data_IF_001577101524
#
_entry.id   IF_001577101524
#
_cell.length_a   1.000
_cell.length_b   1.000
_cell.length_c   1.000
_cell.angle_alpha   90.00
_cell.angle_beta   90.00
_cell.angle_gamma   90.00
#
_symmetry.space_group_name_H-M   'P 1'
#
loop_
_entity.id
_entity.type
_entity.pdbx_description
1 polymer ?
#
# COMPACT_ATOMS: atom_id res chain seq x y z
N UNK A 1 17.00 -27.06 -12.37
CA UNK A 1 15.77 -27.53 -13.11
C UNK A 1 14.98 -29.29 -12.48
N UNK A 2 15.92 -30.00 -13.34
CA UNK A 2 15.58 -31.36 -13.17
C UNK A 2 15.35 -31.74 -11.23
N UNK A 3 16.32 -31.31 -10.41
CA UNK A 3 16.08 -31.84 -9.19
C UNK A 3 15.15 -30.90 -8.83
N UNK A 4 14.25 -29.96 -8.93
CA UNK A 4 12.98 -29.46 -8.60
C UNK A 4 11.79 -30.46 -9.12
N UNK A 5 11.84 -29.94 -10.20
CA UNK A 5 10.89 -30.76 -10.83
C UNK A 5 10.52 -32.39 -10.49
N UNK A 6 11.56 -32.75 -9.87
CA UNK A 6 11.53 -34.60 -9.17
C UNK A 6 10.91 -33.65 -7.74
N UNK A 7 10.92 -32.94 -7.40
CA UNK A 7 10.29 -32.70 -5.93
C UNK A 7 8.47 -33.15 -5.57
N UNK A 8 8.18 -33.99 -5.42
CA UNK A 8 6.87 -33.91 -4.79
C UNK A 8 6.72 -33.29 -3.49
N UNK A 9 6.06 -32.06 -4.40
CA UNK A 9 4.97 -30.50 -3.62
C UNK A 9 3.96 -31.03 -3.11
N UNK A 10 3.11 -32.39 -3.49
CA UNK A 10 1.96 -32.81 -3.04
C UNK A 10 1.14 -32.32 -4.27
N UNK A 11 -0.30 -33.03 -4.37
CA UNK A 11 -1.67 -32.08 -5.34
C UNK A 11 -1.94 -30.98 -4.67
N UNK A 12 -2.02 -30.01 -5.63
CA UNK A 12 -2.94 -28.76 -5.59
C UNK A 12 -3.67 -28.69 -5.02
N UNK A 13 -4.48 -29.16 -5.03
CA UNK A 13 -5.53 -29.88 -4.92
C UNK A 13 -6.24 -30.10 -3.53
N UNK A 14 -5.29 -30.80 -2.86
CA UNK A 14 -5.15 -31.54 -1.33
C UNK A 14 -5.44 -30.51 -0.43
N UNK A 15 -4.33 -29.71 -0.63
CA UNK A 15 -3.98 -28.28 0.13
C UNK A 15 -5.45 -26.97 0.54
N UNK A 16 -6.23 -26.78 0.98
CA UNK A 16 -7.33 -25.70 1.14
C UNK A 16 -6.41 -24.54 1.42
N UNK A 17 -5.17 -24.16 1.14
CA UNK A 17 -4.42 -23.33 1.78
C UNK A 17 -3.55 -22.86 0.70
N UNK A 18 -3.26 -22.04 0.53
CA UNK A 18 -1.65 -21.08 -0.76
C UNK A 18 -0.41 -21.58 -0.30
N UNK A 19 -0.74 -22.83 0.28
CA UNK A 19 0.71 -23.63 0.85
C UNK A 19 1.96 -22.39 0.10
N UNK A 20 1.83 -22.66 -1.44
CA UNK A 20 3.24 -22.34 -2.53
C UNK A 20 2.94 -20.62 -2.61
N UNK A 21 1.98 -19.93 -2.24
CA UNK A 21 1.62 -18.29 -1.72
C UNK A 21 2.61 -17.70 -0.41
N UNK A 22 2.69 -18.63 0.51
CA UNK A 22 2.52 -18.49 1.92
C UNK A 22 4.06 -18.77 1.91
N UNK A 23 4.17 -19.58 1.05
CA UNK A 23 5.84 -20.24 1.66
C UNK A 23 6.89 -19.27 0.95
N UNK A 24 6.37 -18.35 -0.22
CA UNK A 24 6.64 -17.48 -1.28
C UNK A 24 6.81 -16.09 -0.65
N UNK A 25 5.56 -15.95 -0.14
CA UNK A 25 6.06 -14.78 1.21
C UNK A 25 6.61 -14.96 2.41
N UNK A 26 6.92 -16.01 2.52
CA UNK A 26 8.02 -16.32 3.97
C UNK A 26 9.61 -16.30 3.37
N UNK A 27 9.39 -17.06 2.40
CA UNK A 27 11.36 -16.53 1.88
C UNK A 27 11.26 -15.08 1.28
N UNK A 28 10.57 -14.39 0.53
CA UNK A 28 10.55 -12.62 0.29
C UNK A 28 11.00 -11.94 2.14
N UNK A 29 9.97 -12.32 3.04
CA UNK A 29 10.39 -11.98 4.17
C UNK A 29 11.93 -12.32 4.65
N UNK A 30 12.01 -13.41 4.63
CA UNK A 30 13.66 -13.56 5.25
C UNK A 30 15.03 -13.28 3.85
N UNK A 31 14.36 -12.79 2.77
CA UNK A 31 15.42 -12.01 1.87
C UNK A 31 15.39 -11.13 2.07
N UNK A 32 14.33 -10.10 2.25
CA UNK A 32 13.88 -8.81 3.18
C UNK A 32 14.63 -8.19 3.87
N UNK A 33 14.77 -9.12 5.35
CA UNK A 33 15.64 -9.55 6.27
C UNK A 33 17.24 -9.31 6.39
N UNK A 34 17.36 -10.18 5.42
CA UNK A 34 18.83 -10.39 5.03
C UNK A 34 19.73 -9.20 4.04
N UNK A 35 18.83 -8.90 3.15
CA UNK A 35 18.84 -7.70 2.22
C UNK A 35 19.82 -6.11 2.47
N UNK A 36 19.46 -6.08 4.07
CA UNK A 36 19.69 -5.20 4.81
C UNK A 36 19.24 -3.92 4.53
N UNK A 37 19.61 -2.83 4.17
CA UNK A 37 18.74 -1.20 4.23
C UNK A 37 18.43 -1.38 2.40
N UNK A 38 18.06 -2.27 1.59
CA UNK A 38 17.20 -2.42 0.52
C UNK A 38 15.67 -3.26 0.93
N UNK A 39 15.86 -4.20 2.11
CA UNK A 39 14.94 -4.93 2.57
C UNK A 39 13.46 -4.54 2.92
N UNK A 40 13.59 -3.34 3.36
CA UNK A 40 12.58 -2.78 4.20
C UNK A 40 11.43 -1.70 3.09
N UNK A 41 12.53 -1.96 1.87
CA UNK A 41 11.48 -1.32 0.34
C UNK A 41 10.46 -2.27 0.34
N UNK A 42 10.68 -3.44 -0.01
CA UNK A 42 10.01 -4.76 -0.69
C UNK A 42 8.98 -4.97 0.25
N UNK A 43 8.93 -4.81 1.32
CA UNK A 43 7.75 -6.14 2.50
C UNK A 43 7.08 -5.19 2.97
N UNK A 44 5.39 -4.68 2.86
CA UNK A 44 4.77 -4.72 3.89
C UNK A 44 4.26 -5.27 4.95
N UNK A 45 4.46 -4.95 6.09
CA UNK A 45 3.67 -5.75 7.31
C UNK A 45 2.47 -6.48 6.78
N UNK A 46 2.13 -7.53 7.32
CA UNK A 46 0.90 -8.12 7.30
C UNK A 46 -0.29 -7.27 7.88
N UNK A 47 0.01 -7.52 8.54
CA UNK A 47 -0.97 -6.45 9.71
C UNK A 47 -1.44 -5.17 9.41
N UNK A 48 -0.44 -4.21 8.70
CA UNK A 48 -0.68 -3.24 7.87
C UNK A 48 -1.20 -3.16 6.86
N UNK A 49 -0.47 -4.41 5.90
CA UNK A 49 -1.31 -4.88 4.84
C UNK A 49 -3.07 -4.77 4.73
N UNK A 50 -3.45 -5.88 5.81
CA UNK A 50 -4.32 -5.93 6.54
C UNK A 50 -5.65 -4.55 6.47
N UNK A 51 -5.02 -3.95 7.62
CA UNK A 51 -5.14 -2.78 7.74
C UNK A 51 -5.79 -2.07 6.59
N UNK A 52 -4.73 -1.68 5.64
CA UNK A 52 -4.78 -1.04 4.65
C UNK A 52 -6.37 -1.36 3.93
N UNK A 53 -6.17 -2.73 3.58
CA UNK A 53 -7.16 -2.98 2.52
C UNK A 53 -8.59 -3.49 3.40
N UNK A 54 -8.38 -3.37 4.92
CA UNK A 54 -9.85 -3.17 5.56
C UNK A 54 -10.78 -1.72 5.05
N UNK A 55 -9.46 -0.85 5.69
CA UNK A 55 -9.99 0.46 5.15
C UNK A 55 -10.06 0.96 3.59
N UNK A 56 -9.83 0.00 3.42
CA UNK A 56 -9.58 0.47 1.33
C UNK A 56 -11.21 0.06 1.04
N UNK A 57 -11.93 -1.17 1.42
CA UNK A 57 -12.85 -1.76 1.53
C UNK A 57 -14.10 -1.89 1.87
N UNK A 58 -13.94 -0.81 3.29
CA UNK A 58 -15.59 -0.42 4.15
C UNK A 58 -16.32 -0.72 3.76
N UNK A 59 -17.17 -0.85 3.94
CA UNK A 59 -18.80 -0.97 3.02
C UNK A 59 -19.02 -1.28 2.34
N UNK A 60 -18.22 -2.40 1.08
CA UNK A 60 -17.74 -2.74 -0.23
C UNK A 60 -17.92 -4.44 0.14
N UNK A 61 -18.61 -5.23 -0.29
CA UNK A 61 -18.51 -6.61 -0.86
C UNK A 61 -18.08 -7.20 -1.96
N UNK A 62 -18.10 -6.14 -3.10
CA UNK A 62 -17.19 -6.23 -4.52
C UNK A 62 -16.80 -4.80 -4.79
N UNK A 63 -15.60 -4.99 -5.77
CA UNK A 63 -15.13 -3.56 -6.61
C UNK A 63 -14.50 -4.05 -7.84
N UNK A 64 -14.71 -3.25 -8.43
CA UNK A 64 -14.27 -2.81 -9.95
C UNK A 64 -12.84 -3.26 -9.88
N UNK A 65 -11.58 -2.46 -9.51
CA UNK A 65 -10.71 -2.89 -9.42
C UNK A 65 -9.92 -2.39 -8.16
N UNK A 66 -8.41 -2.39 -7.79
CA UNK A 66 -7.63 -2.39 -6.95
C UNK A 66 -6.33 -2.23 -7.41
N UNK A 67 -5.64 -1.28 -6.82
CA UNK A 67 -4.71 -0.51 -7.51
C UNK A 67 -3.62 -0.48 -6.49
N UNK A 68 -2.65 -0.40 -6.24
CA UNK A 68 -1.17 0.11 -6.03
C UNK A 68 0.02 0.86 -6.99
N UNK A 69 -0.20 2.20 -6.69
CA UNK A 69 0.71 2.77 -7.50
C UNK A 69 2.71 2.69 -7.30
N UNK A 70 2.85 1.63 -5.79
CA UNK A 70 4.07 1.44 -5.53
C UNK A 70 4.14 0.21 -5.08
N UNK A 71 3.75 -0.87 -5.87
CA UNK A 71 2.95 -2.43 -5.41
C UNK A 71 4.38 -3.37 -4.99
N UNK A 72 5.68 -3.02 -5.23
CA UNK A 72 6.72 -4.03 -4.28
C UNK A 72 6.16 -5.11 -4.99
N UNK A 73 6.37 -5.96 -4.16
CA UNK A 73 6.11 -7.77 -4.30
C UNK A 73 4.94 -7.82 -4.41
N UNK A 74 3.84 -7.01 -4.20
CA UNK A 74 2.38 -7.16 -4.35
C UNK A 74 1.40 -7.47 -3.39
N UNK A 75 2.11 -7.61 -2.18
CA UNK A 75 1.63 -8.21 -0.62
C UNK A 75 0.16 -7.37 -0.38
N UNK A 76 0.20 -5.68 -0.51
CA UNK A 76 -0.99 -5.23 -0.63
C UNK A 76 -2.12 -5.65 -1.29
N UNK A 77 -1.58 -5.75 -2.86
CA UNK A 77 -3.10 -6.43 -3.77
C UNK A 77 -3.46 -7.59 -3.38
N UNK A 78 -2.29 -8.91 -2.58
CA UNK A 78 -2.82 -10.44 -2.44
C UNK A 78 -3.69 -10.13 -1.44
N UNK A 79 -3.66 -8.77 -0.35
CA UNK A 79 -4.53 -9.04 0.51
C UNK A 79 -5.86 -8.89 0.81
N UNK A 80 -6.01 -7.66 -0.56
CA UNK A 80 -7.29 -7.56 -1.48
C UNK A 80 -7.72 -8.89 -1.63
N UNK A 81 -6.87 -9.77 -2.19
CA UNK A 81 -7.97 -10.96 -2.69
C UNK A 81 -8.28 -11.36 -1.34
N UNK A 82 -7.71 -11.97 -0.91
CA UNK A 82 -7.52 -12.61 0.84
C UNK A 82 -8.64 -12.29 1.37
N UNK A 83 -8.67 -10.77 1.64
CA UNK A 83 -10.35 -9.98 2.42
C UNK A 83 -11.40 -10.18 1.43
N UNK A 84 -11.29 -9.67 -0.05
CA UNK A 84 -12.32 -9.65 -0.85
C UNK A 84 -12.93 -11.03 -1.53
N UNK A 85 -11.74 -11.91 -1.67
CA UNK A 85 -12.21 -12.82 -2.49
C UNK A 85 -11.77 -12.57 -3.89
N UNK A 86 -11.60 -13.78 -4.60
CA UNK A 86 -11.15 -13.73 -6.01
C UNK A 86 -12.32 -12.66 -7.10
N UNK A 87 -13.56 -13.22 -6.72
CA UNK A 87 -14.73 -12.86 -7.57
C UNK A 87 -15.41 -11.09 -7.33
N UNK A 88 -14.98 -11.33 -5.60
CA UNK A 88 -15.55 -9.50 -5.57
C UNK A 88 -14.42 -8.51 -6.22
N UNK A 89 -13.30 -8.74 -7.26
CA UNK A 89 -12.67 -7.63 -7.55
C UNK A 89 -12.73 -8.51 -9.15
N UNK A 90 -13.80 -7.60 -9.67
CA UNK A 90 -14.48 -7.53 -11.52
C UNK A 90 -13.56 -7.88 -12.02
N UNK A 91 -12.67 -6.43 -12.24
CA UNK A 91 -11.65 -6.23 -13.73
C UNK A 91 -10.08 -6.61 -13.22
N UNK A 92 -10.13 -6.52 -11.56
CA UNK A 92 -8.55 -7.19 -11.92
C UNK A 92 -8.06 -6.19 -10.77
N UNK A 93 -6.77 -6.91 -10.53
CA UNK A 93 -5.34 -6.08 -9.36
C UNK A 93 -4.19 -5.00 -10.32
N UNK A 94 -4.15 -3.65 -10.08
CA UNK A 94 -3.30 -3.36 -11.10
C UNK A 94 -2.59 -2.49 -10.13
N UNK A 95 -0.94 -2.51 -10.46
CA UNK A 95 -0.09 -1.93 -9.69
C UNK A 95 1.01 -1.54 -10.37
N UNK A 96 2.10 -0.90 -10.12
CA UNK A 96 3.18 0.02 -10.70
C UNK A 96 4.15 -0.22 -9.86
N UNK A 97 5.21 -0.82 -10.20
CA UNK A 97 7.07 -0.87 -9.84
C UNK A 97 8.02 -0.21 -10.33
N UNK A 98 9.07 0.51 -9.63
CA UNK A 98 9.73 1.06 -10.67
C UNK A 98 10.85 0.01 -10.75
N UNK A 99 11.39 -0.88 -9.26
CA UNK A 99 12.46 -1.79 -9.63
C UNK A 99 11.98 -3.19 -10.39
N UNK A 100 12.86 -3.11 -11.07
CA UNK A 100 12.48 -4.44 -11.98
C UNK A 100 12.63 -5.63 -11.55
N UNK A 101 13.18 -5.97 -10.30
CA UNK A 101 13.53 -7.45 -10.08
C UNK A 101 11.92 -7.51 -8.72
N UNK A 102 11.58 -6.53 -8.39
CA UNK A 102 10.54 -6.43 -7.40
C UNK A 102 9.70 -6.95 -8.13
N UNK A 103 9.42 -6.19 -9.36
CA UNK A 103 8.60 -5.63 -10.50
C UNK A 103 7.78 -7.24 -10.63
N UNK A 104 9.06 -7.92 -11.14
CA UNK A 104 9.13 -9.64 -11.41
C UNK A 104 8.73 -10.44 -10.39
N UNK A 105 9.00 -10.13 -9.17
CA UNK A 105 8.44 -10.64 -7.75
C UNK A 105 7.02 -10.67 -7.78
N UNK A 106 6.62 -9.14 -7.86
CA UNK A 106 5.50 -9.65 -7.46
C UNK A 106 4.02 -10.13 -8.67
N UNK A 107 4.84 -9.92 -10.14
CA UNK A 107 4.29 -10.83 -10.79
C UNK A 107 4.07 -12.29 -10.39
N UNK A 108 5.08 -12.75 -10.08
CA UNK A 108 5.40 -14.29 -9.93
C UNK A 108 4.51 -14.70 -8.59
N UNK A 109 4.52 -13.65 -7.83
CA UNK A 109 3.81 -13.52 -6.33
C UNK A 109 2.14 -13.75 -6.90
N UNK A 110 1.53 -12.98 -7.55
CA UNK A 110 0.34 -12.77 -8.32
C UNK A 110 0.17 -14.46 -8.45
N UNK A 111 0.87 -14.96 -9.29
CA UNK A 111 0.66 -16.66 -10.24
C UNK A 111 0.75 -17.51 -9.00
N UNK A 112 1.12 -17.50 -7.83
CA UNK A 112 1.45 -18.47 -6.71
C UNK A 112 0.45 -18.09 -6.39
N UNK A 113 -0.14 -17.25 -5.99
CA UNK A 113 -1.95 -17.09 -4.80
C UNK A 113 -3.04 -17.34 -6.05
N UNK A 114 -3.02 -17.64 -6.98
CA UNK A 114 -3.83 -18.07 -8.05
C UNK A 114 -4.25 -17.14 -8.90
N UNK A 115 -4.17 -16.00 -8.98
CA UNK A 115 -4.58 -14.50 -9.69
C UNK A 115 -3.90 -14.81 -11.14
N UNK A 116 -5.28 -14.98 -11.90
CA UNK A 116 -4.80 -15.20 -13.80
C UNK A 116 -4.31 -13.98 -14.01
N UNK A 117 -3.50 -14.16 -15.43
CA UNK A 117 -2.88 -13.36 -15.93
C UNK A 117 -3.97 -12.06 -16.52
N UNK A 118 -4.72 -12.76 -16.23
CA UNK A 118 -5.59 -11.76 -17.16
C UNK A 118 -6.17 -10.69 -16.60
N UNK A 119 -6.38 -11.15 -14.96
CA UNK A 119 -7.07 -10.43 -14.09
C UNK A 119 -6.37 -9.82 -12.92
N UNK A 120 -4.97 -9.27 -13.60
CA UNK A 120 -3.82 -8.71 -12.89
C UNK A 120 -2.93 -7.66 -14.40
N UNK A 121 -2.56 -6.47 -14.01
CA UNK A 121 -2.16 -5.49 -14.54
C UNK A 121 -0.98 -4.97 -13.85
N UNK A 122 0.12 -5.29 -13.94
CA UNK A 122 1.47 -5.38 -12.76
C UNK A 122 1.84 -4.26 -14.22
N UNK A 123 2.72 -2.82 -14.00
CA UNK A 123 3.30 -2.03 -15.16
C UNK A 123 4.44 -1.85 -14.32
N UNK A 124 5.89 -1.70 -15.16
CA UNK A 124 7.46 -1.63 -14.71
C UNK A 124 7.41 0.23 -14.96
N UNK A 125 8.07 0.76 -14.27
CA UNK A 125 8.20 1.81 -14.51
C UNK A 125 7.91 3.18 -13.02
N UNK A 126 8.43 4.15 -13.31
CA UNK A 126 8.55 5.50 -12.24
C UNK A 126 6.83 5.92 -12.24
N UNK A 127 6.08 5.54 -11.27
CA UNK A 127 4.58 5.95 -11.54
C UNK A 127 4.27 7.21 -11.47
N UNK A 128 4.99 8.34 -10.92
CA UNK A 128 5.16 9.72 -10.82
C UNK A 128 5.09 10.58 -12.47
N UNK A 129 5.83 9.87 -13.10
CA UNK A 129 7.07 10.18 -14.17
C UNK A 129 6.19 9.94 -14.79
N UNK A 130 6.22 8.79 -15.39
CA UNK A 130 5.47 7.50 -16.25
C UNK A 130 4.55 6.74 -15.68
N UNK A 131 3.22 7.35 -15.62
CA UNK A 131 2.15 6.34 -15.07
C UNK A 131 1.67 5.74 -16.01
N UNK A 132 1.66 4.14 -15.89
CA UNK A 132 1.19 3.33 -17.18
C UNK A 132 -0.20 3.22 -17.15
N UNK A 133 -1.14 3.17 -16.21
CA UNK A 133 -2.30 3.01 -15.92
C UNK A 133 -3.68 4.22 -16.44
N UNK A 134 -3.11 5.50 -17.52
CA UNK A 134 -3.97 6.17 -17.52
C UNK A 134 -5.00 6.38 -18.44
N UNK A 135 -4.97 4.71 -18.72
CA UNK A 135 -6.74 4.22 -19.84
C UNK A 135 -7.41 3.21 -18.43
N UNK A 136 -6.70 2.63 -17.42
CA UNK A 136 -7.36 2.10 -16.54
C UNK A 136 -7.94 2.63 -15.43
N UNK A 137 -7.95 4.05 -15.11
CA UNK A 137 -8.53 4.67 -14.13
C UNK A 137 -9.68 4.64 -14.58
N UNK A 138 -10.80 4.89 -13.54
CA UNK A 138 -10.84 5.21 -11.86
C UNK A 138 -10.40 3.64 -11.00
N UNK A 139 -9.96 3.71 -9.85
CA UNK A 139 -10.34 2.91 -9.02
C UNK A 139 -10.92 3.21 -8.24
N UNK A 140 -11.85 1.90 -8.06
CA UNK A 140 -12.57 1.81 -6.59
C UNK A 140 -11.73 2.26 -5.72
N UNK A 141 -10.66 1.19 -5.26
CA UNK A 141 -9.72 1.25 -3.98
C UNK A 141 -8.31 1.12 -4.47
N UNK A 142 -7.81 2.12 -3.58
CA UNK A 142 -6.02 2.09 -4.22
C UNK A 142 -5.73 1.90 -2.51
N UNK A 143 -4.81 1.14 -2.13
CA UNK A 143 -4.11 0.81 -1.36
C UNK A 143 -2.39 1.04 -1.37
N UNK A 144 -1.26 1.88 -0.73
CA UNK A 144 -0.13 1.43 -0.84
C UNK A 144 0.18 2.07 0.22
N UNK A 145 2.02 1.02 0.43
CA UNK A 145 3.36 1.86 1.38
C UNK A 145 4.40 2.28 0.63
N UNK A 146 4.11 3.76 -0.40
CA UNK A 146 5.31 4.28 -0.87
C UNK A 146 6.40 4.50 0.01
N UNK A 147 7.55 4.46 -1.23
CA UNK A 147 8.92 4.42 -0.48
C UNK A 147 8.69 6.21 0.56
N UNK A 148 9.06 5.87 1.77
CA UNK A 148 9.03 7.00 2.28
C UNK A 148 10.23 8.19 1.89
N UNK A 149 9.98 9.37 2.09
CA UNK A 149 11.27 10.42 1.76
C UNK A 149 11.62 10.37 0.65
N UNK A 150 11.24 9.79 -0.42
CA UNK A 150 11.78 9.24 -2.04
C UNK A 150 12.47 10.84 -2.24
N UNK A 151 13.94 10.90 -3.00
CA UNK A 151 13.72 11.72 -4.15
C UNK A 151 12.76 11.60 -5.29
N UNK A 152 11.92 12.92 -5.61
CA UNK A 152 11.33 12.49 -7.07
C UNK A 152 11.78 13.71 -8.07
N UNK A 153 11.60 13.79 -9.12
CA UNK A 153 11.70 14.89 -10.14
C UNK A 153 10.89 16.35 -9.46
N UNK A 154 10.03 16.38 -9.51
CA UNK A 154 9.39 17.44 -8.62
C UNK A 154 9.23 18.64 -9.31
N UNK A 155 9.24 19.85 -9.20
CA UNK A 155 9.80 21.03 -9.45
C UNK A 155 11.07 21.24 -10.40
N UNK A 156 11.63 20.07 -10.82
CA UNK A 156 12.96 20.16 -11.82
C UNK A 156 12.14 19.67 -13.12
N UNK A 157 10.89 19.19 -13.23
CA UNK A 157 10.17 18.96 -14.70
C UNK A 157 9.36 19.95 -14.52
N UNK A 158 9.33 20.89 -15.43
CA UNK A 158 8.93 21.94 -15.67
C UNK A 158 6.87 21.55 -16.37
N UNK A 159 7.00 20.14 -16.89
CA UNK A 159 5.86 19.54 -17.09
C UNK A 159 5.06 19.11 -15.78
N UNK A 160 5.49 18.49 -15.11
CA UNK A 160 4.93 17.84 -13.79
C UNK A 160 3.62 19.05 -13.23
N UNK A 161 4.12 20.18 -13.34
CA UNK A 161 3.00 21.64 -12.72
C UNK A 161 1.48 21.66 -13.22
N UNK A 162 1.53 20.99 -14.32
CA UNK A 162 0.24 20.96 -15.49
C UNK A 162 -0.51 19.89 -15.75
N UNK A 163 0.60 18.74 -14.70
CA UNK A 163 -0.24 17.18 -14.51
C UNK A 163 -1.41 17.54 -14.04
N UNK A 164 -2.45 16.66 -14.67
CA UNK A 164 -3.64 16.58 -13.90
C UNK A 164 -3.82 16.34 -12.50
N UNK A 165 -3.12 14.97 -12.26
CA UNK A 165 -2.72 14.79 -10.67
C UNK A 165 -2.11 15.86 -9.83
N UNK A 166 -1.40 16.74 -10.37
CA UNK A 166 -0.82 17.44 -9.19
C UNK A 166 -1.24 19.11 -9.50
N UNK A 167 -1.59 19.24 -10.75
CA UNK A 167 -1.98 20.78 -10.99
C UNK A 167 -3.15 21.41 -9.85
N UNK A 168 -4.03 20.29 -9.16
CA UNK A 168 -5.00 21.05 -8.65
C UNK A 168 -4.55 21.51 -7.07
N UNK A 169 -3.66 21.26 -6.78
CA UNK A 169 -2.82 21.96 -5.13
C UNK A 169 -2.06 23.38 -5.76
N UNK A 170 -2.02 23.29 -7.08
CA UNK A 170 -1.07 24.71 -7.61
C UNK A 170 0.34 24.46 -7.12
N UNK A 171 0.88 23.56 -6.40
CA UNK A 171 2.36 23.47 -6.20
C UNK A 171 2.57 21.85 -6.30
N UNK A 172 3.69 21.61 -6.45
CA UNK A 172 4.37 20.02 -6.57
C UNK A 172 5.12 19.94 -4.84
N UNK A 173 4.98 18.86 -5.07
CA UNK A 173 5.38 18.11 -3.60
C UNK A 173 7.01 18.55 -3.80
N UNK A 174 7.52 18.75 -2.76
CA UNK A 174 9.26 18.73 -2.77
C UNK A 174 9.91 17.95 -3.43
N UNK A 175 11.02 18.16 -3.87
CA UNK A 175 11.88 17.65 -4.91
C UNK A 175 12.49 16.29 -4.17
N UNK A 176 12.79 16.51 -2.83
CA UNK A 176 13.37 16.01 -1.68
C UNK A 176 12.44 14.71 -1.44
N UNK A 177 11.40 14.55 -1.40
CA UNK A 177 10.06 14.17 -0.97
C UNK A 177 8.52 13.77 -1.70
N UNK A 178 8.75 12.27 -1.84
CA UNK A 178 7.06 12.34 -2.96
C UNK A 178 6.37 12.13 -2.19
N UNK A 179 6.02 12.10 -0.85
CA UNK A 179 4.98 11.75 0.03
C UNK A 179 3.92 12.00 -0.68
N UNK A 180 3.84 13.44 -0.35
CA UNK A 180 2.37 13.77 -1.13
C UNK A 180 2.03 13.64 -2.18
N UNK A 181 3.25 13.20 -2.96
CA UNK A 181 3.08 13.15 -4.39
C UNK A 181 2.43 12.01 -5.08
N UNK A 182 2.59 11.23 -4.30
CA UNK A 182 1.97 9.99 -4.19
C UNK A 182 0.59 9.84 -4.16
N UNK A 183 -0.01 10.82 -2.91
CA UNK A 183 -1.10 11.05 -2.12
C UNK A 183 -1.85 11.63 -3.47
N UNK A 184 -1.11 12.43 -3.94
CA UNK A 184 -2.10 13.22 -5.32
C UNK A 184 -2.25 12.46 -6.57
N UNK A 185 -1.57 11.70 -6.71
CA UNK A 185 -1.41 10.80 -7.84
C UNK A 185 -2.81 9.60 -7.33
N UNK A 186 -2.68 9.42 -6.53
CA UNK A 186 -4.33 8.33 -5.72
C UNK A 186 -5.02 9.10 -5.82
N UNK A 187 -5.46 10.47 -5.10
CA UNK A 187 -6.54 11.15 -5.41
C UNK A 187 -7.22 11.31 -6.54
N UNK A 188 -6.08 11.27 -7.53
CA UNK A 188 -6.35 11.77 -9.15
C UNK A 188 -7.28 10.94 -9.71
N UNK A 189 -6.71 9.56 -9.79
CA UNK A 189 -7.13 8.03 -9.66
C UNK A 189 -7.80 7.70 -9.14
N UNK A 190 -9.02 8.44 -7.87
CA UNK A 190 -10.04 7.69 -7.19
C UNK A 190 -10.89 7.37 -8.25
N UNK A 191 -11.82 6.63 -7.82
CA UNK A 191 -13.39 6.69 -8.22
C UNK A 191 -13.83 7.70 -6.98
N UNK A 192 -15.30 8.13 -7.58
CA UNK A 192 -16.17 9.05 -7.09
C UNK A 192 -16.90 8.38 -5.56
N UNK A 193 -16.54 6.77 -5.66
CA UNK A 193 -17.27 6.53 -4.55
C UNK A 193 -15.95 5.72 -3.98
N UNK A 194 -14.80 5.92 -4.43
CA UNK A 194 -13.71 4.75 -4.04
C UNK A 194 -13.33 5.61 -2.66
N UNK A 195 -12.10 4.27 -2.47
CA UNK A 195 -11.28 4.51 -1.08
C UNK A 195 -9.81 4.30 -1.34
N UNK A 196 -9.38 5.14 -0.77
CA UNK A 196 -7.93 5.01 -0.80
C UNK A 196 -7.26 5.12 0.49
N UNK A 197 -6.55 4.04 0.84
CA UNK A 197 -5.62 4.08 2.09
C UNK A 197 -4.05 3.88 2.29
N UNK A 198 -3.25 5.18 2.36
CA UNK A 198 -1.79 4.70 2.17
C UNK A 198 -1.07 5.13 3.81
N UNK A 199 -0.04 4.19 3.68
CA UNK A 199 0.82 4.70 4.97
C UNK A 199 1.70 5.58 4.81
N UNK A 200 1.75 6.83 5.29
CA UNK A 200 2.57 7.96 5.25
C UNK A 200 3.41 8.29 6.37
N UNK A 201 4.80 9.01 5.71
CA UNK A 201 5.48 9.07 7.24
C UNK A 201 4.88 10.81 8.25
N UNK A 202 4.99 10.69 9.52
CA UNK A 202 4.13 11.70 9.62
C UNK A 202 4.67 13.02 9.74
N UNK A 203 5.70 13.06 8.86
CA UNK A 203 6.21 14.37 8.70
C UNK A 203 5.37 15.51 7.93
N UNK A 204 4.68 14.36 6.83
CA UNK A 204 3.44 14.71 6.00
C UNK A 204 2.24 15.49 6.71
N UNK A 205 2.45 15.78 7.84
CA UNK A 205 0.88 15.92 8.81
C UNK A 205 1.73 17.50 9.67
N UNK A 206 2.92 17.97 9.51
CA UNK A 206 3.57 18.72 10.42
C UNK A 206 4.40 19.84 9.84
N UNK A 207 5.13 19.19 8.33
CA UNK A 207 6.19 19.96 8.03
C UNK A 207 5.19 21.47 7.02
N UNK A 208 6.23 22.15 7.02
CA UNK A 208 5.98 23.52 6.37
C UNK A 208 6.02 23.39 4.73
N UNK A 209 6.05 24.74 4.13
CA UNK A 209 6.36 25.01 2.50
C UNK A 209 5.27 24.09 1.94
N UNK A 210 5.52 23.64 1.19
CA UNK A 210 4.93 22.87 -0.18
C UNK A 210 3.92 21.88 0.44
N UNK A 211 4.40 21.09 1.04
CA UNK A 211 3.81 20.02 1.74
C UNK A 211 2.60 20.91 2.70
N UNK A 212 2.91 21.63 3.16
CA UNK A 212 1.95 22.68 4.05
C UNK A 212 0.39 22.70 3.12
N UNK A 213 0.95 23.25 1.39
CA UNK A 213 0.05 23.91 0.70
C UNK A 213 -0.72 22.85 0.00
N UNK A 214 -0.10 21.66 -0.07
CA UNK A 214 -0.95 20.54 -0.67
C UNK A 214 -1.91 19.82 0.80
N UNK A 215 -1.38 19.94 1.82
CA UNK A 215 -2.11 19.52 3.10
C UNK A 215 -3.32 20.21 2.98
N UNK A 216 -3.48 21.40 2.92
CA UNK A 216 -4.37 22.78 3.08
C UNK A 216 -5.46 22.10 1.95
N UNK A 217 -4.69 22.30 0.45
CA UNK A 217 -5.64 22.08 -0.27
C UNK A 217 -6.49 20.51 0.23
N UNK A 218 -5.85 19.54 0.28
CA UNK A 218 -6.52 18.34 0.83
C UNK A 218 -7.84 18.40 1.36
N UNK A 219 -7.25 19.54 2.94
CA UNK A 219 -7.74 19.57 4.28
C UNK A 219 -9.67 20.47 3.48
N UNK A 220 -9.51 21.68 2.75
CA UNK A 220 -10.66 22.46 2.10
C UNK A 220 -11.01 21.86 1.43
N UNK A 221 -10.72 20.95 0.75
CA UNK A 221 -11.55 19.91 -0.63
C UNK A 221 -12.35 18.72 0.43
N UNK A 222 -12.24 18.53 1.81
CA UNK A 222 -12.41 17.37 2.35
C UNK A 222 -11.81 15.88 1.77
N UNK A 223 -11.10 16.11 1.43
CA UNK A 223 -10.47 14.59 1.03
C UNK A 223 -10.29 13.68 1.94
N UNK A 224 -9.87 14.06 3.04
CA UNK A 224 -9.07 13.04 4.40
C UNK A 224 -10.35 13.20 4.80
N UNK A 225 -10.73 11.81 5.32
CA UNK A 225 -11.19 10.85 6.10
C UNK A 225 -10.91 10.62 7.74
N UNK A 226 -9.81 9.97 7.65
CA UNK A 226 -9.60 9.70 8.67
C UNK A 226 -7.82 9.80 8.72
N UNK A 227 -7.16 9.47 9.72
CA UNK A 227 -5.75 9.62 10.00
C UNK A 227 -5.63 8.65 11.25
N UNK A 228 -5.16 7.82 10.81
CA UNK A 228 -4.35 6.91 11.96
C UNK A 228 -2.98 6.56 12.20
N UNK A 229 -3.20 6.80 13.54
CA UNK A 229 -2.02 6.70 14.12
C UNK A 229 -1.40 4.72 14.62
N UNK A 230 -0.10 4.81 13.50
CA UNK A 230 0.25 3.32 13.58
C UNK A 230 0.97 3.39 14.97
N UNK A 231 0.94 1.96 15.63
CA UNK A 231 2.02 1.76 16.97
C UNK A 231 3.68 1.87 16.36
N UNK A 232 4.25 1.98 17.08
CA UNK A 232 5.62 2.55 16.82
C UNK A 232 6.08 1.61 16.84
N UNK A 233 7.30 1.15 15.90
CA UNK A 233 8.02 0.29 15.18
C UNK A 233 7.22 -0.77 14.58
N UNK A 234 5.84 -0.52 13.98
CA UNK A 234 5.16 -1.86 13.44
C UNK A 234 5.75 -2.14 12.02
N UNK A 235 6.22 -0.53 11.44
CA UNK A 235 6.73 -0.92 10.21
C UNK A 235 8.06 -0.92 10.05
N UNK A 236 8.32 -0.15 10.92
CA UNK A 236 9.87 -0.19 10.97
C UNK A 236 10.79 -1.22 11.33
N UNK A 237 9.74 -2.80 12.28
CA UNK A 237 10.42 -4.30 12.00
C UNK A 237 10.80 -4.71 11.13
N UNK A 238 10.53 -3.96 9.81
CA UNK A 238 11.24 -4.70 8.53
C UNK A 238 12.87 -3.55 7.87
N UNK A 239 12.81 -2.95 8.96
CA UNK A 239 14.13 -2.21 8.92
C UNK A 239 15.13 -2.72 9.48
N UNK A 240 16.37 -3.02 9.15
CA UNK A 240 18.05 -3.97 10.12
C UNK A 240 18.03 -2.79 11.04
N UNK A 241 18.18 -3.00 11.49
CA UNK A 241 18.43 -2.00 13.19
C UNK A 241 19.41 -1.58 12.45
N UNK A 242 20.06 0.01 13.02
CA UNK A 242 20.72 0.88 12.68
C UNK A 242 21.82 0.31 13.93
N UNK A 243 22.73 0.27 13.41
CA UNK A 243 23.87 0.56 15.21
C UNK A 243 23.47 1.17 16.00
N UNK A 244 23.46 0.65 17.51
CA UNK A 244 23.20 1.37 18.82
C UNK A 244 24.00 2.82 18.82
N UNK A 245 24.51 3.46 18.18
CA UNK A 245 25.32 4.31 18.71
C UNK A 245 24.76 5.99 18.14
N UNK A 246 23.72 6.02 17.49
CA UNK A 246 23.34 7.41 17.02
C UNK A 246 21.82 7.82 17.67
N UNK A 247 21.10 7.13 18.33
CA UNK A 247 19.46 7.90 17.88
C UNK A 247 18.79 7.41 19.55
N UNK A 248 18.99 9.04 20.42
CA UNK A 248 18.79 9.51 21.26
C UNK A 248 17.53 11.08 20.53
N UNK A 249 16.52 9.75 19.71
CA UNK A 249 15.89 10.86 19.12
C UNK A 249 14.55 10.48 19.02
N UNK A 250 13.42 10.73 19.47
CA UNK A 250 12.33 10.43 19.81
C UNK A 250 11.30 10.18 18.44
N UNK A 251 11.77 8.75 17.73
CA UNK A 251 10.92 7.83 16.33
C UNK A 251 9.49 8.05 16.88
N UNK A 252 9.00 8.89 16.16
CA UNK A 252 7.79 8.91 16.17
C UNK A 252 6.85 8.04 14.91
N UNK A 253 6.07 7.18 14.99
CA UNK A 253 4.99 6.66 14.36
C UNK A 253 4.77 6.25 13.22
N UNK A 254 4.24 6.22 12.06
CA UNK A 254 3.91 5.84 11.10
C UNK A 254 2.79 6.30 10.70
N UNK A 255 2.10 6.96 10.05
CA UNK A 255 0.40 7.41 10.02
C UNK A 255 -0.06 6.79 8.93
N UNK A 256 -1.41 5.96 8.80
CA UNK A 256 -1.96 5.77 8.06
C UNK A 256 -3.14 6.76 7.64
N UNK A 257 -2.90 7.29 6.63
CA UNK A 257 -3.88 8.25 6.22
C UNK A 257 -5.68 7.19 4.97
N UNK A 258 -5.92 7.94 5.21
CA UNK A 258 -7.39 7.46 4.32
C UNK A 258 -8.40 8.95 3.83
N UNK A 259 -8.58 8.36 2.53
CA UNK A 259 -9.18 9.82 1.56
C UNK A 259 -10.31 8.87 0.70
N UNK A 260 -11.43 9.21 1.26
CA UNK A 260 -12.74 9.14 0.11
C UNK A 260 -13.01 10.57 -0.86
N UNK A 261 -13.71 10.44 -2.05
CA UNK A 261 -13.91 11.21 -2.86
C UNK A 261 -15.29 11.16 -2.96
N UNK A 262 -16.17 12.42 -2.04
CA UNK A 262 -17.65 12.54 -2.36
C UNK A 262 -18.43 11.25 -1.91
N UNK A 263 -19.37 11.84 -0.46
CA UNK A 263 -20.57 11.42 -0.97
C UNK A 263 -21.43 12.84 -0.25
N UNK A 264 -22.00 13.52 -1.18
CA UNK A 264 -22.84 14.48 -0.70
C UNK A 264 -24.00 14.29 0.70
N UNK A 265 -23.61 14.70 2.01
CA UNK A 265 -24.83 14.34 2.62
C UNK A 265 -24.40 12.98 4.10
N UNK A 266 -24.96 13.52 4.89
CA UNK A 266 -24.56 13.28 6.30
C UNK A 266 -23.67 11.73 6.82
N UNK A 267 -22.32 12.46 7.58
CA UNK A 267 -21.86 11.23 8.54
C UNK A 267 -22.08 11.97 9.47
N UNK A 268 -23.03 12.02 10.29
CA UNK A 268 -23.13 11.77 12.20
C UNK A 268 -22.07 11.46 12.43
N UNK A 269 -20.96 11.68 13.49
CA UNK A 269 -20.02 11.66 14.24
C UNK A 269 -20.01 10.74 14.89
N UNK A 270 -18.75 9.79 14.32
CA UNK A 270 -18.68 8.52 14.60
C UNK A 270 -17.65 8.58 15.93
N UNK A 271 -18.91 8.31 17.00
CA UNK A 271 -17.76 8.12 18.48
C UNK A 271 -16.84 7.74 18.83
N UNK A 272 -15.82 7.84 19.43
CA UNK A 272 -14.37 7.12 19.33
C UNK A 272 -15.15 5.86 20.39
N UNK A 273 -15.13 4.75 19.67
CA UNK A 273 -14.54 3.56 20.34
C UNK A 273 -13.94 3.00 20.22
N UNK A 274 -13.63 3.07 21.96
CA UNK A 274 -12.05 2.65 22.49
C UNK A 274 -12.32 1.11 22.03
N UNK A 275 -11.34 0.72 21.01
CA UNK A 275 -10.65 -1.01 20.85
C UNK A 275 -10.14 -1.13 22.78
N UNK A 276 -10.46 -2.07 23.48
CA UNK A 276 -10.55 -2.59 24.21
C UNK A 276 -10.39 -3.91 23.96
N UNK A 277 -8.29 -4.49 24.16
CA UNK A 277 -8.27 -6.46 23.61
C UNK A 277 -9.08 -6.72 24.89
N UNK A 278 -9.84 -7.40 24.32
CA UNK A 278 -10.40 -8.59 25.18
C UNK A 278 -10.39 -9.33 24.40
N UNK A 279 -8.71 -10.68 24.86
CA UNK A 279 -8.82 -12.10 24.92
C UNK A 279 -7.94 -12.45 25.85
N UNK A 280 -8.62 -13.07 26.18
CA UNK A 280 -7.88 -13.94 27.54
C UNK A 280 -7.75 -15.62 26.67
N UNK A 281 -6.69 -16.13 26.82
CA UNK A 281 -6.74 -17.24 25.96
C UNK A 281 -7.22 -18.36 26.70
N UNK A 282 -7.72 -19.15 25.29
CA UNK A 282 -8.43 -20.62 26.17
C UNK A 282 -7.37 -21.72 26.87
N UNK A 283 -8.51 -22.23 28.03
CA UNK A 283 -7.41 -22.64 28.99
C UNK A 283 -7.20 -24.02 28.19
N UNK A 284 -5.91 -24.57 28.05
CA UNK A 284 -6.22 -25.82 27.67
C UNK A 284 -5.45 -26.89 28.96
N UNK A 285 -6.96 -27.89 29.21
CA UNK A 285 -6.68 -28.82 30.15
C UNK A 285 -6.28 -30.37 29.34
N UNK A 286 -5.06 -30.78 29.55
CA UNK A 286 -4.61 -31.60 28.85
C UNK A 286 -5.60 -32.85 29.64
N UNK A 287 -6.00 -33.77 28.61
CA UNK A 287 -6.39 -35.45 28.85
C UNK A 287 -5.59 -36.23 28.45
#
# INVERSE_FOLDING_TARGET
LQGVAAMNLGDVKDHDIDAFGDAYEYLMTMYASNAGKSGGEFFTPADVSELLTLLGTVGKTEVNKVYDPACGSGSLLLKAVKVLGHDAVRNGFFGQEINITTYNLCRINMFLHDVNYDHFNIAYGDTLINPQHWDDEPFEVIVSNPPYSTKWEGDDNPTLINDPRFAPAGVLAPKSKADLAFTMHMLSWLAADGTAAIVEFPGVLYRGGKEQKIRKYLLEKNFIDAVIQLPPNLVLRSLPSPPASSCSGNRRTTTACCSSTRRNGLYTSATKTNFHPTTSPPSWTPM
#
